data_IF_705920731827
#
_entry.id   IF_705920731827
#
_cell.length_a   1.000
_cell.length_b   1.000
_cell.length_c   1.000
_cell.angle_alpha   90.00
_cell.angle_beta   90.00
_cell.angle_gamma   90.00
#
_symmetry.space_group_name_H-M   'P 1'
#
loop_
_entity.id
_entity.type
_entity.pdbx_description
1 polymer ?
#
# COMPACT_ATOMS: atom_id res chain seq x y z
N UNK A 1 -3.86 -38.55 50.76
CA UNK A 1 -5.22 -37.66 49.67
C UNK A 1 -4.69 -36.45 49.67
N UNK A 2 -4.34 -35.91 48.57
CA UNK A 2 -5.08 -35.30 47.17
C UNK A 2 -5.59 -33.23 47.90
N UNK A 3 -4.74 -32.76 47.68
CA UNK A 3 -5.09 -32.45 45.85
C UNK A 3 -4.31 -31.15 45.68
N UNK A 4 -3.19 -30.38 45.25
CA UNK A 4 -2.48 -29.24 44.30
C UNK A 4 -3.80 -28.47 43.81
N UNK A 5 -4.27 -27.59 44.12
CA UNK A 5 -5.10 -26.54 43.30
C UNK A 5 -4.48 -26.40 41.71
N UNK A 6 -5.22 -26.54 40.77
CA UNK A 6 -4.88 -26.67 39.45
C UNK A 6 -5.58 -24.83 39.21
N UNK A 7 -4.15 -24.23 39.52
CA UNK A 7 -3.76 -22.80 38.86
C UNK A 7 -4.02 -22.65 37.16
N UNK A 8 -5.27 -22.71 36.29
CA UNK A 8 -5.33 -22.65 35.50
C UNK A 8 -4.15 -21.87 34.35
N UNK A 9 -3.81 -22.90 33.44
CA UNK A 9 -2.21 -22.34 32.58
C UNK A 9 -3.20 -21.85 31.62
N UNK A 10 -3.86 -20.87 31.63
CA UNK A 10 -4.88 -19.66 31.03
C UNK A 10 -4.08 -19.34 29.86
N UNK A 11 -4.68 -19.86 28.91
CA UNK A 11 -5.37 -19.20 27.78
C UNK A 11 -3.75 -18.56 26.65
N UNK A 12 -2.70 -18.64 27.17
CA UNK A 12 -1.63 -18.45 26.20
C UNK A 12 -2.08 -19.12 24.35
N UNK A 13 -3.42 -18.43 24.28
CA UNK A 13 -3.47 -18.43 22.32
C UNK A 13 -2.08 -17.79 22.40
N UNK A 14 -0.55 -17.55 22.48
CA UNK A 14 0.49 -17.18 21.79
C UNK A 14 0.51 -17.44 20.02
N UNK A 15 -0.59 -16.57 19.14
CA UNK A 15 -0.97 -16.84 18.04
C UNK A 15 0.34 -16.77 17.52
N UNK A 16 1.27 -18.34 17.06
CA UNK A 16 2.06 -18.89 16.54
C UNK A 16 1.67 -18.07 14.74
N UNK A 17 2.55 -17.55 14.50
CA UNK A 17 3.22 -17.60 13.19
C UNK A 17 2.23 -15.79 12.06
N UNK A 18 1.84 -14.79 13.01
CA UNK A 18 2.22 -13.65 12.57
C UNK A 18 3.51 -13.34 12.33
N UNK A 19 4.14 -13.83 11.05
CA UNK A 19 5.50 -13.25 11.12
C UNK A 19 5.36 -12.25 10.66
N UNK A 20 5.47 -11.24 11.48
CA UNK A 20 5.73 -9.81 12.00
C UNK A 20 7.35 -9.80 10.87
N UNK A 21 7.35 -9.54 9.48
CA UNK A 21 8.22 -9.15 8.81
C UNK A 21 7.99 -7.62 9.01
N UNK A 22 9.29 -7.31 10.21
CA UNK A 22 9.87 -6.64 10.57
C UNK A 22 9.19 -5.06 10.12
N UNK A 23 8.43 -4.25 10.21
CA UNK A 23 7.95 -3.11 9.53
C UNK A 23 8.96 -2.09 9.36
N UNK A 24 9.87 -2.87 8.81
CA UNK A 24 11.18 -1.58 7.86
C UNK A 24 10.50 -0.93 7.63
N UNK A 25 10.11 0.48 7.82
CA UNK A 25 10.09 1.60 7.36
C UNK A 25 10.23 1.84 5.64
N UNK A 26 9.08 1.18 4.94
CA UNK A 26 8.83 1.17 3.99
C UNK A 26 10.27 1.94 2.92
N UNK A 27 11.19 0.85 2.58
CA UNK A 27 12.29 1.93 1.92
C UNK A 27 11.55 1.51 0.72
N UNK A 28 11.84 3.47 0.27
CA UNK A 28 11.59 3.60 -1.10
C UNK A 28 11.93 3.05 -2.18
N UNK A 29 10.88 2.80 -3.40
CA UNK A 29 11.55 2.14 -4.47
C UNK A 29 12.84 2.80 -4.87
N UNK A 30 13.91 2.29 -4.94
CA UNK A 30 14.81 3.04 -5.36
C UNK A 30 15.11 2.98 -7.31
N UNK A 31 15.75 3.96 -7.65
CA UNK A 31 15.59 4.04 -9.28
C UNK A 31 15.91 2.68 -9.45
N UNK A 32 17.06 1.93 -9.09
CA UNK A 32 17.97 0.99 -9.62
C UNK A 32 16.49 -0.33 -9.70
N UNK A 33 16.22 -0.20 -8.72
CA UNK A 33 15.23 -1.72 -8.50
C UNK A 33 13.90 -0.86 -9.36
N UNK A 34 13.97 0.54 -9.63
CA UNK A 34 12.80 0.59 -10.78
C UNK A 34 12.88 0.27 -12.13
N UNK A 35 14.22 0.47 -12.43
CA UNK A 35 14.90 0.02 -13.77
C UNK A 35 14.78 -1.13 -14.16
N UNK A 36 15.11 -2.36 -13.09
CA UNK A 36 15.13 -3.26 -13.35
C UNK A 36 13.31 -4.18 -13.23
N UNK A 37 12.81 -3.49 -12.85
CA UNK A 37 11.12 -3.93 -12.58
C UNK A 37 10.31 -2.88 -14.25
N UNK A 38 11.58 -2.01 -14.82
CA UNK A 38 10.52 -1.96 -16.18
C UNK A 38 11.22 -3.21 -17.35
N UNK A 39 12.42 -3.33 -17.15
CA UNK A 39 13.21 -4.32 -17.55
C UNK A 39 12.41 -5.31 -17.78
N UNK A 40 12.05 -5.88 -16.40
CA UNK A 40 11.29 -6.90 -16.44
C UNK A 40 10.07 -6.82 -16.86
N UNK A 41 8.92 -5.74 -16.72
CA UNK A 41 7.84 -5.40 -17.73
C UNK A 41 8.10 -6.39 -19.60
N UNK A 42 9.45 -5.08 -19.88
CA UNK A 42 9.51 -5.45 -21.12
C UNK A 42 9.42 -6.80 -21.95
N UNK A 43 10.98 -7.44 -21.06
CA UNK A 43 10.59 -8.77 -21.02
C UNK A 43 9.99 -9.99 -21.23
N UNK A 44 9.08 -9.73 -19.88
CA UNK A 44 8.23 -10.80 -19.14
C UNK A 44 6.93 -10.17 -19.91
N UNK A 45 6.94 -9.39 -20.08
CA UNK A 45 5.19 -8.51 -20.48
C UNK A 45 4.40 -8.07 -18.84
N UNK A 46 3.14 -7.61 -19.43
CA UNK A 46 2.08 -7.40 -18.52
C UNK A 46 1.57 -8.46 -17.50
N UNK A 47 1.58 -9.20 -16.44
CA UNK A 47 1.38 -10.13 -15.71
C UNK A 47 2.15 -11.16 -14.51
N UNK A 48 3.46 -10.90 -15.41
CA UNK A 48 4.35 -12.51 -14.49
C UNK A 48 5.18 -11.61 -13.21
N UNK A 49 4.43 -10.79 -12.20
CA UNK A 49 4.63 -10.14 -11.22
C UNK A 49 5.91 -11.54 -10.31
N UNK A 50 5.19 -12.48 -10.32
CA UNK A 50 6.08 -13.78 -9.75
C UNK A 50 7.36 -14.05 -10.57
N UNK A 51 7.59 -13.67 -11.79
CA UNK A 51 8.90 -13.72 -12.71
C UNK A 51 9.56 -12.57 -12.39
N UNK A 52 9.16 -11.43 -12.26
CA UNK A 52 9.33 -10.06 -12.54
C UNK A 52 10.24 -10.00 -10.92
N UNK A 53 9.79 -9.99 -9.98
CA UNK A 53 10.60 -10.43 -8.79
C UNK A 53 11.39 -11.30 -8.25
N UNK A 54 11.67 -12.35 -9.28
CA UNK A 54 12.25 -13.66 -8.67
C UNK A 54 13.68 -13.21 -9.75
N UNK A 55 13.05 -12.78 -10.99
CA UNK A 55 14.87 -12.79 -11.82
C UNK A 55 15.27 -11.28 -12.13
N UNK A 56 14.31 -10.03 -11.73
CA UNK A 56 14.72 -8.91 -11.67
C UNK A 56 14.52 -8.07 -10.57
N UNK A 57 14.01 -8.56 -9.40
CA UNK A 57 13.66 -7.18 -8.24
C UNK A 57 13.51 -8.32 -6.60
N UNK A 58 14.75 -9.26 -6.53
CA UNK A 58 14.87 -10.23 -5.70
C UNK A 58 14.44 -9.72 -4.25
N UNK A 59 15.20 -7.99 -3.91
CA UNK A 59 14.62 -7.37 -3.11
C UNK A 59 13.39 -7.35 -2.54
N UNK A 60 12.26 -7.36 -3.28
CA UNK A 60 11.06 -7.36 -3.35
C UNK A 60 10.22 -8.16 -3.42
N UNK A 61 8.75 -8.70 -2.82
CA UNK A 61 7.87 -9.53 -2.42
C UNK A 61 7.36 -9.92 -3.78
N UNK A 62 6.65 -10.71 -4.73
CA UNK A 62 5.76 -10.69 -5.70
C UNK A 62 4.61 -9.75 -5.00
N UNK A 63 3.73 -9.99 -4.01
CA UNK A 63 2.93 -9.14 -4.04
C UNK A 63 3.44 -7.46 -4.08
N UNK A 64 4.58 -7.17 -3.42
CA UNK A 64 4.81 -5.53 -3.47
C UNK A 64 4.95 -5.75 -4.62
N UNK A 65 5.64 -6.22 -5.32
CA UNK A 65 5.57 -5.79 -7.22
C UNK A 65 4.90 -5.30 -7.96
N UNK A 66 3.83 -6.25 -7.41
CA UNK A 66 2.08 -6.56 -7.86
C UNK A 66 1.23 -4.84 -7.66
N UNK A 67 1.46 -4.70 -6.32
CA UNK A 67 0.99 -3.58 -5.65
C UNK A 67 1.56 -2.29 -6.16
N UNK A 68 3.20 -2.52 -6.80
CA UNK A 68 3.92 -1.24 -7.31
C UNK A 68 3.81 -1.21 -9.02
N UNK A 69 3.50 -2.00 -9.64
CA UNK A 69 2.92 -1.96 -10.90
C UNK A 69 1.53 -1.55 -11.09
N UNK A 70 0.12 -1.73 -10.33
CA UNK A 70 -1.05 -1.34 -10.19
C UNK A 70 -0.57 0.29 -10.10
N UNK A 71 0.37 0.69 -8.49
CA UNK A 71 0.16 2.16 -8.61
C UNK A 71 1.24 2.58 -9.73
N UNK A 72 1.64 2.19 -10.66
CA UNK A 72 2.65 2.62 -11.65
C UNK A 72 1.82 3.39 -12.67
N UNK A 73 1.26 2.01 -13.40
CA UNK A 73 0.26 2.17 -14.07
C UNK A 73 -1.10 3.50 -13.78
N UNK A 74 -1.48 3.32 -12.30
CA UNK A 74 -1.85 4.83 -12.13
C UNK A 74 -1.98 6.01 -11.94
N UNK A 75 -0.19 6.16 -12.02
CA UNK A 75 0.39 7.37 -12.02
C UNK A 75 0.55 7.61 -13.66
N UNK A 76 1.53 6.60 -14.18
CA UNK A 76 1.84 7.10 -15.87
C UNK A 76 0.43 7.52 -16.11
N UNK A 77 -1.34 7.17 -15.81
CA UNK A 77 -2.23 7.34 -16.68
C UNK A 77 -2.61 9.02 -16.17
N UNK A 78 -2.60 8.77 -14.90
CA UNK A 78 -3.00 10.25 -14.34
C UNK A 78 -1.49 11.30 -14.67
N UNK A 79 -0.49 10.91 -14.78
CA UNK A 79 0.58 12.11 -15.55
C UNK A 79 0.08 12.61 -16.94
N UNK A 80 -0.28 11.64 -17.72
CA UNK A 80 -0.37 11.70 -18.76
C UNK A 80 -1.89 13.32 -19.04
N UNK A 81 -2.61 12.78 -17.98
CA UNK A 81 -4.17 13.87 -18.34
C UNK A 81 -3.90 14.79 -16.84
N UNK A 82 -2.34 15.69 -17.15
CA UNK A 82 -2.33 16.77 -16.50
C UNK A 82 -3.27 17.77 -17.15
N UNK A 83 -4.30 17.91 -16.57
CA UNK A 83 -5.36 18.67 -16.76
C UNK A 83 -6.81 18.61 -15.82
N UNK A 84 -6.53 19.22 -14.26
CA UNK A 84 -7.66 18.76 -13.57
C UNK A 84 -7.55 17.98 -12.53
N UNK A 85 -7.57 18.29 -11.02
CA UNK A 85 -8.15 19.50 -10.60
C UNK A 85 -8.17 19.78 -9.65
N UNK A 86 -7.62 21.53 -9.52
CA UNK A 86 -7.53 22.60 -8.49
C UNK A 86 -8.10 21.79 -7.07
N UNK A 87 -7.28 22.20 -6.54
CA UNK A 87 -7.28 21.73 -4.59
C UNK A 87 -8.74 22.32 -4.31
N UNK A 88 -9.64 21.91 -3.57
CA UNK A 88 -10.67 21.81 -3.11
C UNK A 88 -9.96 23.06 -1.46
N UNK A 89 -8.90 23.01 -1.24
CA UNK A 89 -8.49 24.13 -0.55
C UNK A 89 -7.65 25.33 -1.06
N UNK A 90 -7.74 25.66 -2.33
CA UNK A 90 -7.11 26.24 -2.71
C UNK A 90 -8.00 27.99 -3.24
N UNK A 91 -9.45 27.10 -3.20
CA UNK A 91 -10.85 28.07 -3.39
C UNK A 91 -11.19 29.13 -1.53
N UNK A 92 -10.49 28.62 -1.00
CA UNK A 92 -11.57 29.20 0.52
C UNK A 92 -10.59 30.62 0.85
N UNK A 93 -9.07 30.80 0.45
CA UNK A 93 -8.96 31.80 0.77
C UNK A 93 -9.26 33.38 -0.45
N UNK A 94 -10.15 33.34 -1.08
CA UNK A 94 -10.40 34.18 -1.73
C UNK A 94 -11.92 34.20 -1.63
N UNK A 95 -12.74 34.77 -0.72
CA UNK A 95 -13.91 35.04 -0.29
C UNK A 95 -14.56 35.16 1.27
N UNK A 96 -14.59 36.28 1.96
CA UNK A 96 -15.67 36.42 3.13
C UNK A 96 -17.07 36.64 2.91
N UNK A 97 -17.64 35.57 2.12
CA UNK A 97 -19.30 35.78 2.12
C UNK A 97 -20.11 34.63 2.06
N UNK A 98 -20.80 34.56 3.73
CA UNK A 98 -21.52 33.44 3.71
C UNK A 98 -22.08 32.40 2.90
N UNK A 99 -22.19 30.91 3.70
CA UNK A 99 -22.66 29.87 3.45
C UNK A 99 -24.07 29.72 4.47
N UNK A 100 -25.03 29.42 3.43
CA UNK A 100 -26.94 28.95 4.74
C UNK A 100 -26.25 27.32 4.65
N UNK A 101 -26.75 26.78 5.84
CA UNK A 101 -26.34 25.84 6.56
C UNK A 101 -26.50 24.42 5.61
N UNK A 102 -25.90 23.66 5.42
CA UNK A 102 -26.31 22.65 5.05
C UNK A 102 -26.68 21.24 5.53
N UNK A 103 -27.93 20.95 6.13
CA UNK A 103 -28.13 19.95 6.40
C UNK A 103 -28.11 18.58 6.20
N UNK A 104 -27.34 17.39 6.25
CA UNK A 104 -26.87 15.97 6.01
C UNK A 104 -28.03 15.45 7.06
N UNK A 105 -29.26 14.85 6.51
CA UNK A 105 -29.92 13.50 6.84
C UNK A 105 -29.16 12.01 6.36
N UNK A 106 -28.93 11.63 7.11
CA UNK A 106 -27.95 10.00 6.87
C UNK A 106 -29.71 9.67 6.87
N UNK A 107 -29.92 8.82 6.47
CA UNK A 107 -30.44 7.18 6.90
C UNK A 107 -30.04 5.72 6.56
#
# INVERSE_FOLDING_TARGET
EESPEKMGHGYLSDGLMGRAQERKKGVPWTEDEHRRFLAGLEKLGKGDWRGISRHFVTTRTPTQVASHAQKYFLRQAGLAQKKRRSSLFDVVRATPHRHPRCTCTCT
#
